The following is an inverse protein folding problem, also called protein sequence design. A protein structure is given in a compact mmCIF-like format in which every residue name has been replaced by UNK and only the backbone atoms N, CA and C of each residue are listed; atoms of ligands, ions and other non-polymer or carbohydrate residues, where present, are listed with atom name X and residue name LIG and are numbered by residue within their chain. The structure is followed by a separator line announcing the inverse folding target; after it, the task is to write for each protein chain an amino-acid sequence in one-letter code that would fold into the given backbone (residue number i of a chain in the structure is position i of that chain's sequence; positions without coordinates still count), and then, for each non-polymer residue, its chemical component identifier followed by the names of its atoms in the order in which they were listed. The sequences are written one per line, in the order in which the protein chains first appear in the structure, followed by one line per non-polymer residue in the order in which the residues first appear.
data_IF_731578305395
#
_entry.id   IF_731578305395
#
_cell.length_a   1.000
_cell.length_b   1.000
_cell.length_c   1.000
_cell.angle_alpha   90.00
_cell.angle_beta   90.00
_cell.angle_gamma   90.00
#
_symmetry.space_group_name_H-M   'P 1'
#
loop_
_entity.id
_entity.type
_entity.pdbx_description
1 polymer ?
#
# COMPACT_ATOMS: atom_id res chain seq x y z
N UNK A 1 -4.34 20.94 10.88
CA UNK A 1 -4.17 19.87 11.18
C UNK A 1 -3.73 18.91 12.26
N UNK A 2 -4.56 18.14 12.72
CA UNK A 2 -4.60 17.55 14.05
C UNK A 2 -3.44 16.57 14.34
N UNK A 3 -2.97 15.99 13.71
CA UNK A 3 -1.69 14.83 13.36
C UNK A 3 -1.97 13.11 13.65
N UNK A 4 -2.97 13.04 13.98
CA UNK A 4 -3.51 11.38 14.22
C UNK A 4 -3.70 10.67 13.01
N UNK A 5 -3.92 11.33 11.82
CA UNK A 5 -3.47 9.66 10.63
C UNK A 5 -1.97 10.08 10.05
N UNK A 6 -1.50 10.75 10.37
CA UNK A 6 0.16 10.79 10.15
C UNK A 6 0.70 9.87 11.21
N UNK A 7 0.39 9.66 12.41
CA UNK A 7 0.62 8.79 13.49
C UNK A 7 0.18 7.57 13.79
N UNK A 8 -1.01 7.62 12.56
CA UNK A 8 -1.48 5.85 12.73
C UNK A 8 -1.08 5.30 11.71
N UNK A 9 -0.15 5.94 10.93
CA UNK A 9 -0.04 5.49 9.64
C UNK A 9 1.53 4.24 9.48
N UNK A 10 0.84 2.81 9.35
CA UNK A 10 1.94 2.00 10.11
C UNK A 10 3.26 2.06 8.73
N UNK A 11 3.15 2.63 7.26
CA UNK A 11 3.92 2.45 6.44
C UNK A 11 4.47 4.15 6.46
N UNK A 12 4.13 4.89 7.55
CA UNK A 12 4.61 6.45 6.85
C UNK A 12 3.94 6.98 6.02
N UNK A 13 2.75 6.52 4.95
CA UNK A 13 1.94 6.98 3.57
C UNK A 13 1.73 8.60 3.85
N UNK A 14 1.81 8.93 5.14
CA UNK A 14 1.09 10.24 5.04
C UNK A 14 2.21 11.12 6.14
N UNK A 15 2.00 12.38 5.71
CA UNK A 15 3.02 13.41 5.98
C UNK A 15 2.17 14.75 6.12
N UNK A 16 1.99 15.73 6.96
CA UNK A 16 1.52 16.29 7.66
C UNK A 16 2.42 17.71 7.39
N UNK A 17 1.91 18.34 6.39
CA UNK A 17 2.50 20.18 6.58
C UNK A 17 1.32 21.38 7.37
N UNK A 18 0.68 21.61 6.08
CA UNK A 18 -0.43 22.50 6.30
C UNK A 18 -1.70 21.48 6.03
N UNK A 19 -1.61 20.47 5.42
CA UNK A 19 -2.59 19.72 5.11
C UNK A 19 -2.12 18.08 5.25
N UNK A 20 -2.69 17.10 5.13
CA UNK A 20 -2.60 16.01 5.24
C UNK A 20 -2.19 15.62 3.68
N UNK A 21 -1.00 15.08 2.94
CA UNK A 21 -0.33 14.53 1.86
C UNK A 21 -0.40 13.13 2.31
N UNK A 22 -1.12 12.38 1.19
CA UNK A 22 -0.75 10.58 1.03
C UNK A 22 0.37 10.54 -0.13
N UNK A 23 1.24 9.81 0.39
CA UNK A 23 1.84 9.06 -0.88
C UNK A 23 1.25 7.81 -1.34
N UNK A 24 1.27 8.01 -2.53
CA UNK A 24 -0.19 6.56 -2.80
C UNK A 24 0.52 5.63 -3.32
N UNK A 25 2.41 5.62 -3.98
CA UNK A 25 3.39 4.53 -3.84
C UNK A 25 3.33 3.47 -2.15
N UNK A 26 3.49 4.62 -1.09
CA UNK A 26 3.12 3.99 -0.20
C UNK A 26 2.53 3.61 0.97
N UNK A 27 1.55 4.02 0.60
CA UNK A 27 0.01 3.80 1.05
C UNK A 27 -0.14 2.22 0.54
N UNK A 28 -0.97 1.72 1.72
CA UNK A 28 -1.64 0.00 1.48
C UNK A 28 -2.71 0.12 1.02
N UNK A 29 -3.49 0.87 1.62
CA UNK A 29 -5.07 1.52 2.02
C UNK A 29 -5.19 0.33 2.94
N UNK A 30 -4.72 0.18 4.34
CA UNK A 30 -5.37 -0.10 5.19
C UNK A 30 -6.50 -0.19 5.94
N UNK A 31 -6.96 1.76 5.80
CA UNK A 31 -7.75 2.29 6.25
C UNK A 31 -7.66 2.85 7.40
N UNK A 32 -6.57 2.55 8.64
CA UNK A 32 -6.70 3.32 9.52
C UNK A 32 -6.81 4.30 9.82
N UNK A 33 -6.10 4.73 8.97
CA UNK A 33 -5.94 6.40 9.20
C UNK A 33 -7.31 7.65 9.14
N UNK A 34 -7.80 6.57 8.29
CA UNK A 34 -9.63 6.98 8.30
C UNK A 34 -10.48 6.54 9.72
N UNK A 35 -10.18 5.45 9.87
CA UNK A 35 -11.08 5.03 11.47
C UNK A 35 -10.77 5.92 12.58
N UNK A 36 -9.15 6.66 12.81
CA UNK A 36 -8.70 7.28 13.75
C UNK A 36 -9.20 8.60 13.28
N UNK A 37 -9.77 9.46 12.06
CA UNK A 37 -9.66 10.64 12.28
C UNK A 37 -11.37 11.06 12.75
N UNK A 38 -11.00 11.99 13.87
CA UNK A 38 -12.31 12.32 14.55
C UNK A 38 -13.24 13.02 13.66
N UNK A 39 -12.82 13.73 12.80
CA UNK A 39 -13.13 14.78 11.49
C UNK A 39 -13.76 14.28 10.05
N UNK A 40 -13.56 12.91 10.01
CA UNK A 40 -14.11 12.12 8.68
C UNK A 40 -13.49 12.99 8.00
N UNK A 41 -11.80 13.40 8.11
CA UNK A 41 -11.49 14.47 6.69
C UNK A 41 -10.82 13.06 5.62
N UNK A 42 -10.78 12.03 6.15
CA UNK A 42 -9.89 10.81 4.62
C UNK A 42 -10.87 10.24 4.63
N UNK A 43 -10.93 9.66 3.17
CA UNK A 43 -11.77 8.72 2.74
C UNK A 43 -10.77 7.51 2.00
N UNK A 44 -11.18 6.16 2.32
CA UNK A 44 -10.78 5.19 1.34
C UNK A 44 -11.63 5.33 -0.36
N UNK A 45 -10.36 5.31 -1.26
CA UNK A 45 -10.76 4.83 -2.51
C UNK A 45 -10.08 3.56 -3.16
N UNK A 46 -10.64 3.47 -3.98
CA UNK A 46 -10.41 2.29 -4.94
C UNK A 46 -9.30 2.85 -6.13
N UNK A 47 -8.02 2.17 -5.87
CA UNK A 47 -7.20 2.65 -6.98
C UNK A 47 -7.51 2.69 -8.34
N UNK A 48 -7.12 2.99 -9.20
CA UNK A 48 -7.16 3.00 -10.66
C UNK A 48 -6.37 1.69 -11.20
N UNK A 49 -5.20 1.64 -10.97
CA UNK A 49 -4.51 -0.05 -10.74
C UNK A 49 -4.88 -0.73 -10.24
N UNK A 50 -5.20 -2.13 -10.75
CA UNK A 50 -5.03 -3.54 -9.84
C UNK A 50 -3.53 -4.39 -10.34
N UNK A 51 -3.54 -4.99 -9.21
CA UNK A 51 -1.86 -5.83 -9.75
C UNK A 51 -2.53 -7.38 -9.70
N UNK A 52 -2.82 -8.06 -10.73
CA UNK A 52 -3.36 -9.14 -10.90
C UNK A 52 -2.27 -10.21 -9.68
N UNK A 53 -2.77 -10.76 -8.74
CA UNK A 53 -1.69 -11.31 -8.06
C UNK A 53 -1.37 -13.01 -9.12
N UNK A 54 -0.75 -13.61 -9.09
CA UNK A 54 -0.17 -15.00 -9.73
C UNK A 54 -1.29 -16.01 -9.41
N UNK A 55 -1.80 -16.83 -10.58
CA UNK A 55 -2.77 -17.67 -10.16
C UNK A 55 -2.36 -18.95 -9.05
N UNK A 56 -1.09 -19.47 -8.93
CA UNK A 56 -0.75 -20.13 -8.11
C UNK A 56 0.74 -19.80 -7.60
N UNK A 57 0.97 -20.71 -6.80
CA UNK A 57 2.89 -21.21 -6.26
C UNK A 57 3.20 -20.80 -7.63
N UNK A 58 3.78 -21.89 -8.40
CA UNK A 58 4.08 -22.42 -9.46
C UNK A 58 4.38 -20.87 -10.40
N UNK A 59 3.34 -20.28 -11.00
CA UNK A 59 3.45 -19.30 -11.34
C UNK A 59 3.88 -17.89 -10.51
N UNK A 60 3.77 -17.95 -9.40
CA UNK A 60 4.41 -17.08 -9.03
C UNK A 60 6.54 -17.12 -8.52
N UNK A 61 6.27 -18.51 -8.41
CA UNK A 61 8.31 -18.42 -8.46
C UNK A 61 8.51 -18.68 -10.22
N UNK A 62 7.83 -18.90 -11.35
CA UNK A 62 8.63 -18.64 -12.97
C UNK A 62 8.45 -16.74 -12.73
N UNK A 63 7.43 -16.37 -12.04
CA UNK A 63 7.26 -14.89 -12.12
C UNK A 63 8.80 -14.08 -11.88
N UNK A 64 8.79 -14.61 -10.66
CA UNK A 64 10.25 -14.13 -9.55
C UNK A 64 11.19 -14.50 -10.03
N UNK A 65 11.26 -15.82 -10.87
CA UNK A 65 12.74 -16.63 -11.44
C UNK A 65 12.84 -15.37 -12.62
N UNK A 66 12.10 -14.92 -13.64
CA UNK A 66 12.24 -14.05 -14.64
C UNK A 66 12.67 -13.15 -13.97
N UNK A 67 11.84 -12.14 -12.81
CA UNK A 67 11.95 -11.20 -12.38
C UNK A 67 13.46 -10.79 -12.09
N UNK A 68 13.94 -11.93 -11.49
CA UNK A 68 15.12 -11.55 -10.05
C UNK A 68 16.40 -12.63 -11.00
N UNK A 69 16.22 -13.11 -12.48
CA UNK A 69 17.01 -14.07 -12.64
C UNK A 69 17.55 -15.26 -11.86
N UNK A 70 16.32 -15.85 -11.16
CA UNK A 70 16.99 -16.61 -10.26
C UNK A 70 16.49 -18.24 -10.73
N UNK A 71 17.08 -18.86 -11.78
CA UNK A 71 16.55 -20.10 -11.92
C UNK A 71 16.33 -21.21 -11.25
N UNK A 72 17.32 -21.47 -10.15
CA UNK A 72 17.21 -22.07 -8.94
C UNK A 72 15.71 -22.42 -8.39
N UNK A 73 14.70 -21.29 -8.98
CA UNK A 73 13.41 -21.68 -7.92
C UNK A 73 12.20 -22.66 -9.00
N UNK A 74 12.81 -23.02 -9.86
CA UNK A 74 12.29 -24.11 -10.79
C UNK A 74 12.67 -25.65 -10.82
N UNK A 75 13.40 -25.68 -9.27
CA UNK A 75 14.19 -27.11 -9.73
C UNK A 75 13.21 -27.88 -8.76
#
# INVERSE_FOLDING_TARGET
ACGLCEDACPVEAIAIEDVAQVSIERCIGCGVCVTQCPEEALALVRRETTHEPPADHEAWLTQVAAEKGRQDYLA
#
